data_IF_412922032169
#
_entry.id   IF_412922032169
#
_cell.length_a   1.000
_cell.length_b   1.000
_cell.length_c   1.000
_cell.angle_alpha   90.00
_cell.angle_beta   90.00
_cell.angle_gamma   90.00
#
_symmetry.space_group_name_H-M   'P 1'
#
loop_
_entity.id
_entity.type
_entity.pdbx_description
1 polymer ?
#
# COMPACT_ATOMS: atom_id res chain seq x y z
N UNK A 1 6.22 6.67 10.20
CA UNK A 1 4.45 6.06 9.89
C UNK A 1 3.57 7.66 9.83
N UNK A 2 3.20 7.67 11.63
CA UNK A 2 2.32 8.96 11.75
C UNK A 2 2.70 10.35 11.02
N UNK A 3 4.27 10.66 11.40
CA UNK A 3 3.60 11.70 10.14
C UNK A 3 3.44 11.82 9.00
N UNK A 4 3.64 10.89 8.31
CA UNK A 4 3.23 10.22 7.09
C UNK A 4 1.76 10.40 6.70
N UNK A 5 0.99 9.61 7.72
CA UNK A 5 -0.14 9.45 7.83
C UNK A 5 -0.91 10.92 8.14
N UNK A 6 -0.42 11.36 8.75
CA UNK A 6 -1.18 12.88 9.23
C UNK A 6 -0.90 14.13 8.56
N UNK A 7 0.21 13.84 7.02
CA UNK A 7 -0.15 14.62 6.01
C UNK A 7 -0.85 14.01 5.04
N UNK A 8 -1.41 13.19 4.82
CA UNK A 8 -2.42 12.30 3.88
C UNK A 8 -2.14 11.42 3.14
N UNK A 9 -0.67 10.70 3.46
CA UNK A 9 -0.05 9.96 2.86
C UNK A 9 -0.57 8.30 2.78
N UNK A 10 -1.14 7.79 1.41
CA UNK A 10 -2.03 6.34 1.61
C UNK A 10 -1.12 5.30 1.52
N UNK A 11 -1.37 4.52 2.85
CA UNK A 11 -0.54 3.17 2.50
C UNK A 11 -1.29 2.18 2.03
N UNK A 12 -0.83 1.64 0.98
CA UNK A 12 -1.22 0.56 0.20
C UNK A 12 -0.52 -0.48 0.36
N UNK A 13 -1.26 -2.13 1.36
CA UNK A 13 -0.69 -3.18 1.33
C UNK A 13 -0.80 -4.10 0.18
N UNK A 14 -0.11 -4.61 -0.49
CA UNK A 14 -0.26 -6.10 -1.72
C UNK A 14 -0.70 -7.31 -0.97
N UNK A 15 -1.95 -7.37 -1.59
CA UNK A 15 -2.73 -8.57 -1.42
C UNK A 15 -1.93 -10.04 -1.52
N UNK A 16 -1.22 -9.88 -2.76
CA UNK A 16 -0.64 -11.04 -3.20
C UNK A 16 0.71 -11.64 -2.03
N UNK A 17 1.28 -10.28 -1.71
CA UNK A 17 2.43 -10.33 -0.71
C UNK A 17 2.16 -10.75 0.35
N UNK A 18 0.81 -10.08 0.85
CA UNK A 18 0.67 -10.24 1.90
C UNK A 18 -0.04 -12.18 2.03
N UNK A 19 -0.67 -12.88 1.54
CA UNK A 19 -0.97 -13.92 1.29
C UNK A 19 0.34 -15.18 1.32
N UNK A 20 1.58 -14.68 0.83
CA UNK A 20 2.94 -15.19 0.29
C UNK A 20 3.52 -15.51 1.62
N UNK A 21 3.54 -14.32 2.46
CA UNK A 21 3.99 -14.15 3.52
C UNK A 21 3.15 -14.59 5.10
N UNK A 22 1.76 -15.34 4.84
CA UNK A 22 0.95 -15.00 5.78
C UNK A 22 0.24 -14.35 6.11
N UNK A 23 0.68 -12.78 6.06
CA UNK A 23 -0.03 -11.61 6.93
C UNK A 23 -1.18 -11.37 6.84
N UNK A 24 -2.12 -11.26 8.01
CA UNK A 24 -2.76 -11.20 8.05
C UNK A 24 -3.79 -8.95 8.08
N UNK A 25 -4.43 -8.90 7.74
CA UNK A 25 -5.40 -7.24 8.05
C UNK A 25 -4.89 -7.22 8.98
N UNK A 26 -5.20 -7.77 10.41
CA UNK A 26 -5.29 -7.62 11.80
C UNK A 26 -4.30 -7.20 12.41
N UNK A 27 -3.11 -7.86 11.43
CA UNK A 27 -1.76 -7.31 12.26
C UNK A 27 -0.76 -6.10 11.13
N UNK A 28 -1.80 -5.61 10.71
CA UNK A 28 -1.29 -4.17 10.04
C UNK A 28 -1.16 -2.81 10.87
N UNK A 29 -0.83 -1.59 10.84
CA UNK A 29 -0.99 -0.63 11.10
C UNK A 29 -2.38 -0.22 10.65
N UNK A 30 -2.84 0.70 11.49
CA UNK A 30 -4.44 1.73 10.72
C UNK A 30 -4.11 2.44 9.79
N UNK A 31 -5.26 2.52 8.79
CA UNK A 31 -5.37 3.35 8.11
C UNK A 31 -4.29 2.61 6.50
N UNK A 32 -4.45 1.27 6.52
CA UNK A 32 -3.55 0.54 5.22
C UNK A 32 -4.97 -0.46 4.99
N UNK A 33 -4.88 0.20 3.39
CA UNK A 33 -5.47 -0.18 2.44
C UNK A 33 -4.91 -1.61 1.69
N UNK A 34 -6.21 -2.76 1.55
CA UNK A 34 -5.27 -3.76 1.19
C UNK A 34 -5.63 -3.64 -0.64
N UNK A 35 -4.33 -3.90 -1.71
CA UNK A 35 -5.33 -3.83 -3.12
C UNK A 35 -4.38 -4.57 -3.26
N UNK A 36 -4.88 -5.05 -4.95
CA UNK A 36 -3.60 -5.57 -5.90
C UNK A 36 -3.38 -4.80 -6.86
N UNK A 37 -2.68 -5.49 -7.90
CA UNK A 37 -1.62 -5.02 -8.80
C UNK A 37 -1.94 -3.96 -9.71
N UNK A 38 -3.38 -4.14 -10.01
CA UNK A 38 -4.04 -3.56 -10.84
C UNK A 38 -4.35 -1.64 -10.31
N UNK A 39 -4.81 -1.93 -9.15
CA UNK A 39 -4.77 -1.07 -8.18
C UNK A 39 -3.25 0.08 -8.21
N UNK A 40 -2.45 -0.64 -7.87
CA UNK A 40 -1.00 -0.10 -7.44
C UNK A 40 -0.66 0.41 -9.48
N UNK A 41 -0.87 -0.14 -10.46
CA UNK A 41 -0.41 0.27 -11.76
C UNK A 41 -1.22 1.06 -12.02
N UNK A 42 -2.72 1.46 -11.56
CA UNK A 42 -3.79 2.33 -11.84
C UNK A 42 -2.50 3.56 -11.59
N UNK A 43 -2.68 3.60 -10.04
CA UNK A 43 -2.26 4.90 -9.41
C UNK A 43 -0.53 5.14 -9.92
N UNK A 44 0.32 4.09 -10.14
CA UNK A 44 1.50 4.36 -10.83
C UNK A 44 1.42 4.97 -12.11
N UNK A 45 0.39 4.91 -12.70
CA UNK A 45 0.42 5.14 -14.29
C UNK A 45 -0.20 6.72 -14.34
N UNK A 46 -0.70 6.96 -13.31
CA UNK A 46 -1.20 8.37 -13.29
C UNK A 46 -0.10 9.17 -12.15
N UNK A 47 0.71 8.69 -11.89
CA UNK A 47 1.54 9.23 -11.37
C UNK A 47 2.57 10.06 -11.96
N UNK A 48 3.38 11.02 -11.58
CA UNK A 48 4.63 11.69 -12.10
C UNK A 48 6.03 11.02 -11.56
N UNK A 49 5.94 10.94 -10.98
CA UNK A 49 7.25 9.55 -10.71
C UNK A 49 6.93 8.82 -9.95
N UNK A 50 7.76 7.28 -10.48
CA UNK A 50 7.51 6.23 -9.58
C UNK A 50 8.69 5.80 -9.12
N UNK A 51 9.01 5.42 -7.55
CA UNK A 51 10.59 4.92 -7.39
C UNK A 51 10.01 3.89 -7.11
N UNK A 52 11.29 2.49 -7.05
CA UNK A 52 11.20 1.24 -6.60
C UNK A 52 12.19 0.95 -5.70
N UNK A 53 12.25 0.98 -4.28
CA UNK A 53 12.99 0.77 -2.84
C UNK A 53 13.00 -0.51 -2.52
#
# INVERSE_FOLDING_TARGET
>A
MKNAQAVGVKFLACAMSMDVMGIKKEELIDGVDVVGVATYLGAASESNINLFI
#
